data_IF_649567468413
#
_entry.id   IF_649567468413
#
_cell.length_a   1.000
_cell.length_b   1.000
_cell.length_c   1.000
_cell.angle_alpha   90.00
_cell.angle_beta   90.00
_cell.angle_gamma   90.00
#
_symmetry.space_group_name_H-M   'P 1'
#
loop_
_entity.id
_entity.type
_entity.pdbx_description
1 polymer ?
#
# COMPACT_ATOMS: atom_id res chain seq x y z
N UNK A 1 -17.04 -29.86 -15.98
CA UNK A 1 -15.69 -29.13 -14.78
C UNK A 1 -15.12 -27.85 -15.42
N UNK A 2 -15.81 -26.78 -15.54
CA UNK A 2 -15.76 -25.30 -16.51
C UNK A 2 -16.48 -24.39 -15.44
N UNK A 3 -14.99 -23.80 -14.28
CA UNK A 3 -15.58 -22.73 -13.18
C UNK A 3 -14.27 -22.07 -13.08
N UNK A 4 -13.47 -22.32 -13.12
CA UNK A 4 -12.04 -21.88 -12.44
C UNK A 4 -11.83 -20.47 -12.80
N UNK A 5 -12.02 -20.24 -13.94
CA UNK A 5 -11.80 -18.92 -15.18
C UNK A 5 -12.88 -17.87 -14.74
N UNK A 6 -13.85 -18.09 -14.95
CA UNK A 6 -15.10 -16.98 -14.58
C UNK A 6 -15.11 -16.28 -13.31
N UNK A 7 -14.84 -17.36 -12.44
CA UNK A 7 -15.42 -17.07 -11.02
C UNK A 7 -14.09 -15.99 -10.38
N UNK A 8 -13.27 -16.26 -10.95
CA UNK A 8 -11.40 -15.25 -10.93
C UNK A 8 -11.63 -14.24 -11.44
N UNK A 9 -12.24 -13.68 -12.30
CA UNK A 9 -12.77 -12.34 -12.79
C UNK A 9 -13.57 -11.72 -12.73
N UNK A 10 -14.89 -12.35 -12.27
CA UNK A 10 -15.98 -11.54 -11.29
C UNK A 10 -15.34 -10.93 -9.99
N UNK A 11 -14.76 -11.76 -9.36
CA UNK A 11 -14.27 -11.13 -8.00
C UNK A 11 -12.97 -10.45 -7.84
N UNK A 12 -12.55 -10.18 -8.99
CA UNK A 12 -11.66 -9.29 -9.21
C UNK A 12 -12.39 -7.98 -9.56
N UNK A 13 -13.76 -7.96 -9.99
CA UNK A 13 -14.52 -6.94 -9.97
C UNK A 13 -15.28 -6.17 -9.05
N UNK A 14 -15.71 -7.04 -8.41
CA UNK A 14 -15.91 -6.53 -6.90
C UNK A 14 -14.09 -5.86 -5.77
N UNK A 15 -13.28 -6.48 -6.09
CA UNK A 15 -12.24 -6.00 -6.00
C UNK A 15 -11.85 -4.74 -5.43
N UNK A 16 -11.75 -4.53 -7.18
CA UNK A 16 -11.38 -3.23 -7.76
C UNK A 16 -12.33 -2.41 -7.36
N UNK A 17 -13.58 -2.91 -7.37
CA UNK A 17 -14.72 -1.63 -7.10
C UNK A 17 -14.71 -0.98 -5.35
N UNK A 18 -14.76 -1.98 -4.73
CA UNK A 18 -13.87 -1.85 -3.48
C UNK A 18 -13.14 -0.91 -3.59
N UNK A 19 -11.28 -0.97 -3.73
CA UNK A 19 -10.34 0.15 -3.98
C UNK A 19 -11.22 1.28 -4.84
N UNK A 20 -11.84 1.45 -5.88
CA UNK A 20 -11.94 2.45 -6.65
C UNK A 20 -13.18 3.70 -5.69
N UNK A 21 -13.78 2.32 -4.74
CA UNK A 21 -14.67 3.42 -3.65
C UNK A 21 -13.64 4.05 -2.70
N UNK A 22 -12.62 3.37 -2.07
CA UNK A 22 -11.71 4.23 -1.18
C UNK A 22 -11.74 5.24 -1.77
N UNK A 23 -10.79 5.08 -3.03
CA UNK A 23 -9.84 5.85 -3.66
C UNK A 23 -10.99 7.18 -4.45
N UNK A 24 -12.06 7.08 -4.35
CA UNK A 24 -13.06 8.31 -4.41
C UNK A 24 -13.34 9.16 -3.21
N UNK A 25 -13.65 8.37 -1.88
CA UNK A 25 -13.70 8.80 -0.66
C UNK A 25 -12.43 9.58 -0.26
N UNK A 26 -10.67 9.12 -0.70
CA UNK A 26 -9.83 9.65 -0.04
C UNK A 26 -9.95 10.99 -1.02
N UNK A 27 -9.91 10.86 -2.55
CA UNK A 27 -10.00 11.76 -3.26
C UNK A 27 -11.61 13.34 -2.60
N UNK A 28 -12.23 12.55 -1.79
CA UNK A 28 -12.51 13.93 -1.50
C UNK A 28 -12.41 14.73 -0.10
N UNK A 29 -11.46 14.10 -0.04
CA UNK A 29 -10.67 14.13 1.56
C UNK A 29 -11.45 13.40 2.95
N UNK A 30 -12.23 12.07 2.61
CA UNK A 30 -12.07 11.02 3.74
C UNK A 30 -12.25 9.93 3.69
N UNK A 31 -10.72 9.73 4.01
CA UNK A 31 -9.83 8.62 4.86
C UNK A 31 -10.35 7.57 4.79
N UNK A 32 -9.43 6.62 4.66
CA UNK A 32 -10.28 4.92 5.08
C UNK A 32 -8.61 3.98 5.10
N UNK A 33 -9.22 2.88 5.39
CA UNK A 33 -7.92 1.78 5.51
C UNK A 33 -8.91 0.65 4.77
N UNK A 34 -7.94 0.06 3.87
CA UNK A 34 -8.15 -1.43 3.06
C UNK A 34 -7.47 -2.35 3.27
N UNK A 35 -7.69 -3.15 3.59
CA UNK A 35 -6.84 -4.78 3.76
C UNK A 35 -7.23 -5.33 2.85
N UNK A 36 -6.29 -5.97 2.38
CA UNK A 36 -5.96 -6.97 1.40
C UNK A 36 -5.42 -8.20 1.83
N UNK A 37 -6.40 -9.23 2.23
CA UNK A 37 -6.42 -10.47 2.50
C UNK A 37 -6.12 -11.86 1.54
N UNK A 38 -5.73 -13.20 1.67
CA UNK A 38 -5.65 -14.51 0.69
C UNK A 38 -4.84 -15.17 0.56
N UNK A 39 -4.53 -15.92 -0.23
CA UNK A 39 -3.18 -17.02 0.25
C UNK A 39 -2.42 -16.37 -0.66
N UNK A 40 -0.61 -17.06 -0.40
CA UNK A 40 0.15 -17.15 -1.34
C UNK A 40 0.28 -16.90 -2.58
N UNK A 41 0.71 -15.81 -3.42
CA UNK A 41 0.47 -16.09 -5.02
C UNK A 41 -0.78 -15.64 -5.60
N UNK A 42 -1.33 -15.58 -4.84
CA UNK A 42 -2.91 -15.20 -5.54
C UNK A 42 -3.36 -13.68 -6.41
N UNK A 43 -2.04 -13.19 -6.06
CA UNK A 43 -1.83 -11.97 -6.58
C UNK A 43 -2.24 -10.66 -5.79
N UNK A 44 -1.83 -10.26 -4.84
CA UNK A 44 -1.94 -9.14 -3.62
C UNK A 44 -1.39 -8.12 -4.44
N UNK A 45 -0.21 -7.75 -4.57
CA UNK A 45 0.90 -7.23 -5.48
C UNK A 45 0.29 -6.70 -6.50
N UNK A 46 -0.37 -7.99 -7.49
CA UNK A 46 -1.12 -7.06 -8.66
C UNK A 46 -1.89 -6.49 -8.23
N UNK A 47 -2.98 -6.49 -7.16
CA UNK A 47 -4.11 -5.72 -6.94
C UNK A 47 -3.44 -4.13 -5.98
N UNK A 48 -2.60 -4.27 -5.31
CA UNK A 48 -1.93 -3.26 -5.17
C UNK A 48 -1.34 -2.53 -6.09
N UNK A 49 -0.89 -2.77 -7.35
CA UNK A 49 0.00 -2.03 -8.20
C UNK A 49 -1.34 -1.37 -9.19
N UNK A 50 -2.02 -2.04 -9.27
CA UNK A 50 -3.46 -1.28 -9.67
C UNK A 50 -3.97 -0.32 -8.83
N UNK A 51 -4.28 -0.49 -7.42
CA UNK A 51 -4.90 0.83 -6.44
C UNK A 51 -4.28 1.70 -7.10
N UNK A 52 -2.92 1.67 -6.81
CA UNK A 52 -1.70 2.88 -6.90
C UNK A 52 -1.87 3.62 -8.40
N UNK A 53 -2.17 3.00 -9.12
CA UNK A 53 -1.83 3.52 -10.84
C UNK A 53 -3.38 4.61 -10.67
N UNK A 54 -4.19 3.49 -10.28
CA UNK A 54 -5.82 4.42 -10.18
C UNK A 54 -5.67 5.69 -9.26
N UNK A 55 -5.41 5.53 -8.21
CA UNK A 55 -5.25 6.55 -7.32
C UNK A 55 -3.90 7.99 -7.51
N UNK A 56 -3.40 7.07 -8.48
CA UNK A 56 -2.41 8.68 -9.25
C UNK A 56 -3.07 9.25 -10.45
N UNK A 57 -4.30 8.47 -11.22
CA UNK A 57 -4.79 8.39 -12.22
C UNK A 57 -6.19 9.97 -11.29
N UNK A 58 -6.62 9.50 -10.14
CA UNK A 58 -7.72 10.31 -9.47
C UNK A 58 -6.25 11.83 -8.85
N UNK A 59 -5.39 11.90 -9.05
CA UNK A 59 -4.67 13.11 -8.90
C UNK A 59 -4.19 12.57 -7.30
N UNK A 60 -3.99 11.52 -6.83
CA UNK A 60 -3.41 11.43 -5.75
C UNK A 60 -2.25 11.58 -5.30
N UNK A 61 -1.27 12.14 -4.50
CA UNK A 61 -0.43 11.26 -4.38
C UNK A 61 -0.07 10.06 -3.56
N UNK A 62 0.97 9.46 -3.79
CA UNK A 62 0.72 7.68 -3.45
C UNK A 62 2.06 7.21 -2.97
N UNK A 63 2.36 7.22 -1.73
CA UNK A 63 3.09 6.78 -0.95
C UNK A 63 3.03 4.85 -1.01
N UNK A 64 4.35 4.44 -0.94
CA UNK A 64 4.27 2.68 -0.91
C UNK A 64 5.56 2.51 -0.33
N UNK A 65 4.84 1.46 0.79
CA UNK A 65 6.43 0.59 1.11
C UNK A 65 5.91 -0.90 1.60
N UNK A 66 7.41 -1.75 1.34
CA UNK A 66 7.00 -3.48 1.38
C UNK A 66 7.91 -3.58 2.99
N UNK A 67 6.43 -3.87 3.67
CA UNK A 67 7.15 -5.05 4.87
C UNK A 67 7.47 -6.04 4.86
N UNK A 68 8.52 -6.36 5.68
CA UNK A 68 9.52 -7.72 5.70
C UNK A 68 8.95 -8.04 7.11
N UNK A 69 8.64 -9.28 6.68
CA UNK A 69 8.19 -10.44 8.02
C UNK A 69 9.32 -10.14 9.48
N UNK A 70 10.88 -9.74 9.32
CA UNK A 70 11.63 -9.92 10.47
C UNK A 70 11.14 -8.29 11.32
N UNK A 71 10.76 -7.60 10.86
CA UNK A 71 10.47 -5.85 11.63
C UNK A 71 9.79 -5.97 13.09
N UNK A 72 9.81 -7.25 13.66
CA UNK A 72 9.73 -7.17 15.42
C UNK A 72 10.34 -6.50 15.73
N UNK A 73 11.83 -6.26 15.72
CA UNK A 73 12.32 -5.55 16.82
C UNK A 73 12.63 -4.31 16.55
N UNK A 74 11.54 -3.38 15.14
CA UNK A 74 11.41 -2.48 14.88
C UNK A 74 10.10 -1.39 15.24
N UNK A 75 9.39 -0.80 16.41
CA UNK A 75 8.39 -0.29 15.94
C UNK A 75 8.35 0.81 14.75
N UNK A 76 7.07 0.46 14.09
CA UNK A 76 6.59 1.59 12.87
C UNK A 76 7.68 1.86 11.94
N UNK A 77 8.65 1.07 11.48
CA UNK A 77 9.94 0.33 10.45
C UNK A 77 8.91 0.91 9.23
N UNK A 78 7.24 0.20 8.61
CA UNK A 78 7.09 0.48 7.74
C UNK A 78 6.32 2.08 7.26
N UNK A 79 5.76 2.59 8.73
CA UNK A 79 5.29 3.29 8.34
C UNK A 79 6.55 4.94 8.48
N UNK A 80 7.43 4.21 8.57
CA UNK A 80 8.27 5.44 7.90
C UNK A 80 8.62 5.40 6.96
N UNK A 81 9.26 4.38 6.37
CA UNK A 81 9.22 3.78 5.00
C UNK A 81 8.29 4.27 4.09
N UNK A 82 7.07 4.87 4.75
CA UNK A 82 6.03 5.15 3.93
C UNK A 82 6.34 6.84 3.87
N UNK A 83 6.59 7.29 5.17
CA UNK A 83 6.50 8.57 5.20
C UNK A 83 8.23 9.36 4.71
N UNK A 84 9.06 8.70 4.89
CA UNK A 84 10.51 9.49 4.26
C UNK A 84 10.19 10.28 2.85
N UNK A 85 9.29 10.08 2.05
CA UNK A 85 9.78 10.60 1.02
C UNK A 85 8.59 12.31 0.82
N UNK A 86 7.91 12.44 2.06
CA UNK A 86 7.25 13.38 2.58
C UNK A 86 7.76 14.04 3.40
N UNK A 87 8.98 13.77 4.23
CA UNK A 87 9.16 14.42 5.29
C UNK A 87 10.48 15.05 5.06
N UNK A 88 10.26 16.42 5.69
CA UNK A 88 11.19 17.34 5.87
C UNK A 88 12.29 16.84 6.65
N UNK A 89 13.91 16.93 6.05
CA UNK A 89 15.14 16.66 7.03
C UNK A 89 15.34 17.27 8.11
N UNK A 90 14.20 17.96 7.99
CA UNK A 90 14.07 19.15 9.62
C UNK A 90 13.15 18.36 10.52
N UNK A 91 12.30 17.27 10.03
CA UNK A 91 11.53 16.65 10.98
C UNK A 91 11.55 15.69 11.30
N UNK A 92 12.49 15.25 10.99
CA UNK A 92 13.26 13.50 11.30
C UNK A 92 13.45 13.88 12.38
N UNK A 93 13.00 13.34 13.63
CA UNK A 93 13.39 13.12 14.60
C UNK A 93 14.61 12.39 14.92
N UNK A 94 15.58 12.90 15.88
CA UNK A 94 17.28 12.08 15.99
C UNK A 94 17.10 10.88 16.22
N UNK A 95 16.97 9.97 15.54
CA UNK A 95 17.23 8.46 15.34
C UNK A 95 18.65 8.27 15.93
N UNK A 96 18.95 8.25 17.68
CA UNK A 96 20.21 7.16 17.74
C UNK A 96 20.02 5.79 17.55
N UNK A 97 20.72 5.70 15.90
CA UNK A 97 20.67 4.71 15.45
C UNK A 97 21.33 3.98 14.44
N UNK A 98 22.00 2.87 13.99
CA UNK A 98 22.45 2.89 12.35
C UNK A 98 21.81 2.64 11.12
N UNK A 99 21.07 3.84 10.68
CA UNK A 99 20.29 3.70 9.84
C UNK A 99 19.90 4.99 9.87
N UNK A 100 20.54 6.08 10.32
CA UNK A 100 21.08 7.87 10.06
C UNK A 100 21.86 8.02 9.05
N UNK A 101 22.28 7.11 8.02
CA UNK A 101 22.65 7.03 6.70
C UNK A 101 22.43 5.33 5.85
N UNK A 102 22.09 6.57 4.59
CA UNK A 102 21.59 5.53 3.59
C UNK A 102 23.43 4.67 2.64
N UNK A 103 23.17 3.62 2.96
CA UNK A 103 24.41 2.74 2.60
C UNK A 103 23.63 1.83 1.69
N UNK A 104 23.44 2.06 0.15
CA UNK A 104 23.47 1.12 -0.94
C UNK A 104 22.16 1.17 -1.74
#
# INVERSE_FOLDING_TARGET
MVGEAGERLLERGAELGALDEAIAAAAAGDGGLVVIEGAPGIGKTVLLAAARERARAAGLEVLAARGAVLEREYPFGVARRLLEPVMDPADEPPLAGPFAAGDG
#
